data_IF_616518246199
#
_entry.id   IF_616518246199
#
_cell.length_a   1.000
_cell.length_b   1.000
_cell.length_c   1.000
_cell.angle_alpha   90.00
_cell.angle_beta   90.00
_cell.angle_gamma   90.00
#
_symmetry.space_group_name_H-M   'P 1'
#
loop_
_entity.id
_entity.type
_entity.pdbx_description
1 polymer ?
#
# COMPACT_ATOMS: atom_id res chain seq x y z
N UNK A 1 22.84 32.26 12.36
CA UNK A 1 23.03 31.08 13.37
C UNK A 1 22.37 30.10 11.96
N UNK A 2 23.00 29.47 11.05
CA UNK A 2 22.40 28.15 10.17
C UNK A 2 21.47 27.72 10.74
N UNK A 3 20.24 27.37 9.82
CA UNK A 3 19.12 26.52 10.73
C UNK A 3 19.42 25.22 10.22
N UNK A 4 19.78 24.19 11.08
CA UNK A 4 19.55 22.83 10.72
C UNK A 4 18.59 22.47 10.89
N UNK A 5 17.77 22.53 9.62
CA UNK A 5 15.87 21.49 9.59
C UNK A 5 16.44 20.27 8.80
N UNK A 6 17.01 19.36 9.73
CA UNK A 6 17.11 17.61 9.61
C UNK A 6 15.72 17.67 9.18
N UNK A 7 14.91 17.92 8.12
CA UNK A 7 13.97 17.53 7.56
C UNK A 7 13.45 15.95 7.08
N UNK A 8 13.10 15.55 8.25
CA UNK A 8 12.45 14.13 7.92
C UNK A 8 11.57 13.77 6.95
N UNK A 9 12.28 12.41 6.64
CA UNK A 9 11.32 11.60 5.11
C UNK A 9 9.93 12.21 5.14
N UNK A 10 9.21 11.99 6.28
CA UNK A 10 7.64 11.81 6.43
C UNK A 10 6.95 13.65 7.57
N UNK A 11 6.09 13.93 7.39
CA UNK A 11 5.52 15.17 8.10
C UNK A 11 5.42 14.27 9.49
N UNK A 12 5.37 14.88 10.64
CA UNK A 12 5.49 14.72 11.99
C UNK A 12 4.80 13.24 12.32
N UNK A 13 3.21 14.02 11.94
CA UNK A 13 2.01 12.74 12.38
C UNK A 13 2.20 11.09 11.59
N UNK A 14 2.90 11.54 10.54
CA UNK A 14 2.89 9.98 9.72
C UNK A 14 4.17 9.66 10.26
N UNK A 15 5.43 10.64 10.44
CA UNK A 15 6.55 9.65 11.37
C UNK A 15 6.26 9.09 12.85
N UNK A 16 5.37 9.43 13.67
CA UNK A 16 5.10 9.29 14.86
C UNK A 16 4.44 8.04 14.52
N UNK A 17 3.11 8.40 13.65
CA UNK A 17 2.43 6.66 13.78
C UNK A 17 3.26 5.60 12.82
N UNK A 18 4.24 5.95 12.24
CA UNK A 18 5.10 4.37 11.37
C UNK A 18 5.83 4.07 12.76
N UNK A 19 6.41 5.11 13.29
CA UNK A 19 7.19 4.97 14.83
C UNK A 19 6.55 3.90 15.67
N UNK A 20 5.40 4.34 15.93
CA UNK A 20 4.44 3.62 17.13
C UNK A 20 4.00 2.16 16.37
N UNK A 21 3.99 2.13 14.88
CA UNK A 21 3.95 0.79 14.58
C UNK A 21 4.89 0.13 14.45
N UNK A 22 6.54 0.42 14.72
CA UNK A 22 7.66 -0.51 15.25
C UNK A 22 8.59 0.28 14.02
N UNK A 23 8.53 1.28 12.81
CA UNK A 23 8.83 1.21 11.67
C UNK A 23 10.20 2.03 12.36
N UNK A 24 11.43 1.86 12.34
CA UNK A 24 12.52 2.87 12.39
C UNK A 24 13.07 2.98 10.63
N UNK A 25 14.00 4.57 10.32
CA UNK A 25 15.02 4.93 9.37
C UNK A 25 15.83 3.65 9.15
N UNK A 26 15.76 3.09 8.22
CA UNK A 26 17.00 1.85 7.93
C UNK A 26 16.60 0.69 8.34
N UNK A 27 14.86 0.43 8.31
CA UNK A 27 14.50 -1.09 8.73
C UNK A 27 14.54 -1.09 6.68
N UNK A 28 14.94 -2.75 6.58
CA UNK A 28 15.21 -3.77 5.90
C UNK A 28 15.02 -4.98 6.23
N UNK A 29 13.90 -5.90 5.84
CA UNK A 29 13.85 -6.82 5.60
C UNK A 29 13.70 -7.60 4.60
N UNK A 30 14.56 -7.75 4.07
CA UNK A 30 14.68 -8.19 2.88
C UNK A 30 14.34 -9.90 2.35
N UNK A 31 14.57 -10.69 3.49
CA UNK A 31 14.75 -12.03 3.73
C UNK A 31 13.26 -12.27 3.69
N UNK A 32 12.36 -11.67 4.48
CA UNK A 32 10.77 -11.77 5.07
C UNK A 32 10.02 -11.18 3.05
N UNK A 33 10.42 -10.26 2.48
CA UNK A 33 10.09 -9.68 1.73
C UNK A 33 9.84 -10.93 0.47
N UNK A 34 11.22 -11.50 0.12
CA UNK A 34 11.56 -12.96 -0.53
C UNK A 34 11.19 -13.58 -0.23
N UNK A 35 10.19 -14.00 0.86
CA UNK A 35 9.74 -15.18 1.24
C UNK A 35 8.22 -14.87 0.66
N UNK A 36 7.71 -13.41 0.74
CA UNK A 36 6.04 -13.26 0.09
C UNK A 36 6.60 -13.28 -1.36
N UNK A 37 7.21 -12.86 -1.90
CA UNK A 37 7.65 -12.68 -3.34
C UNK A 37 7.55 -14.67 -3.85
N UNK A 38 8.16 -15.40 -3.26
CA UNK A 38 7.76 -16.38 -3.65
C UNK A 38 6.81 -17.17 -2.71
N UNK A 39 5.84 -16.87 -1.91
CA UNK A 39 4.39 -17.17 -1.80
C UNK A 39 3.52 -16.96 -2.88
N UNK A 40 3.54 -16.16 -2.78
CA UNK A 40 2.45 -15.33 -4.22
C UNK A 40 3.23 -15.44 -5.71
N UNK A 41 4.09 -15.34 -6.18
CA UNK A 41 4.50 -16.68 -7.42
C UNK A 41 4.17 -17.98 -7.01
N UNK A 42 4.63 -18.84 -6.27
CA UNK A 42 4.11 -20.12 -5.91
C UNK A 42 2.69 -20.75 -6.22
N UNK A 43 1.61 -19.08 -6.02
CA UNK A 43 0.06 -19.39 -5.79
C UNK A 43 -0.31 -18.93 -7.41
N UNK A 44 -1.17 -20.23 -7.70
CA UNK A 44 -1.62 -20.00 -8.76
C UNK A 44 -3.37 -19.80 -8.48
N UNK A 45 -4.14 -19.01 -8.86
CA UNK A 45 -5.57 -18.86 -8.10
C UNK A 45 -6.43 -19.94 -8.74
N UNK A 46 -7.54 -20.71 -8.42
CA UNK A 46 -8.77 -21.32 -9.10
C UNK A 46 -8.57 -21.17 -10.49
N UNK A 47 -8.84 -19.87 -10.86
CA UNK A 47 -9.35 -19.07 -12.23
C UNK A 47 -7.73 -19.26 -13.35
N UNK A 48 -6.43 -19.90 -12.44
CA UNK A 48 -5.41 -19.67 -13.38
C UNK A 48 -4.72 -18.51 -13.80
N UNK A 49 -5.08 -17.40 -12.83
CA UNK A 49 -3.86 -16.28 -12.70
C UNK A 49 -3.20 -16.55 -11.39
N UNK A 50 -2.26 -16.02 -11.91
CA UNK A 50 -1.23 -15.39 -10.83
C UNK A 50 -0.51 -14.13 -10.58
N UNK A 51 0.40 -13.87 -9.90
CA UNK A 51 0.52 -12.33 -9.47
C UNK A 51 1.96 -11.55 -10.10
N UNK A 52 2.03 -10.90 -10.64
CA UNK A 52 3.27 -10.13 -10.64
C UNK A 52 3.23 -9.48 -9.47
N UNK A 53 5.26 -10.10 -9.44
CA UNK A 53 5.95 -9.52 -8.24
C UNK A 53 6.84 -8.45 -8.36
N UNK A 54 7.17 -6.90 -8.71
CA UNK A 54 7.71 -6.08 -8.85
C UNK A 54 8.89 -5.70 -8.30
N UNK A 55 10.20 -5.20 -8.45
CA UNK A 55 11.29 -4.33 -7.45
C UNK A 55 9.99 -3.56 -6.62
N UNK A 56 9.74 -2.51 -7.01
CA UNK A 56 8.74 -1.44 -6.49
C UNK A 56 8.22 -2.33 -4.74
N UNK A 57 7.14 -3.52 -5.26
CA UNK A 57 6.80 -4.30 -4.08
C UNK A 57 7.59 -4.72 -3.37
N UNK A 58 8.52 -5.41 -3.85
CA UNK A 58 9.47 -6.29 -2.99
C UNK A 58 10.39 -5.05 -1.59
N UNK A 59 10.66 -3.58 -2.27
CA UNK A 59 11.21 -2.50 -1.81
C UNK A 59 10.60 -2.33 -0.81
N UNK A 60 9.24 -1.81 -1.16
CA UNK A 60 8.09 -1.66 -0.32
C UNK A 60 7.53 -2.51 1.01
N UNK A 61 7.98 -3.71 0.74
CA UNK A 61 7.77 -5.12 1.39
C UNK A 61 9.05 -5.22 2.85
N UNK A 62 9.74 -4.76 2.12
CA UNK A 62 11.45 -4.65 3.07
C UNK A 62 11.28 -4.04 3.76
N UNK A 63 10.61 -2.51 3.67
CA UNK A 63 11.08 -1.38 4.17
C UNK A 63 9.87 -1.63 5.29
N UNK A 64 8.38 -1.45 4.77
CA UNK A 64 7.44 -1.49 5.71
C UNK A 64 6.41 -2.61 5.76
N UNK A 65 6.32 -3.91 5.49
CA UNK A 65 5.95 -5.60 5.27
C UNK A 65 6.07 -5.31 7.14
N UNK A 66 4.91 -6.33 6.96
CA UNK A 66 4.82 -6.42 8.48
C UNK A 66 4.09 -5.49 9.81
N UNK A 67 4.28 -4.66 9.15
CA UNK A 67 3.85 -3.20 10.04
C UNK A 67 2.41 -3.45 9.89
N UNK A 68 1.71 -2.90 11.26
CA UNK A 68 0.43 -2.87 11.74
C UNK A 68 0.06 -1.28 11.96
N UNK A 69 -0.57 -0.17 10.80
CA UNK A 69 -0.42 1.03 11.46
C UNK A 69 -1.58 1.42 11.44
N UNK A 70 -2.03 2.53 12.42
CA UNK A 70 -3.24 2.22 13.47
C UNK A 70 -3.19 3.91 13.77
N UNK A 71 -3.21 5.02 12.65
CA UNK A 71 -3.04 6.37 13.18
C UNK A 71 -3.93 6.72 14.77
N UNK A 72 -3.65 7.48 15.42
CA UNK A 72 -4.45 8.29 15.97
C UNK A 72 -4.42 9.81 16.65
N UNK A 73 -6.07 10.24 16.12
CA UNK A 73 -6.50 11.69 15.82
C UNK A 73 -7.47 11.71 14.65
N UNK A 74 -7.93 12.72 15.03
CA UNK A 74 -8.66 13.37 13.78
C UNK A 74 -7.80 13.47 12.26
N UNK A 75 -8.17 12.63 11.20
CA UNK A 75 -7.78 13.17 9.71
C UNK A 75 -8.37 14.52 9.49
N UNK A 76 -7.55 15.17 8.51
CA UNK A 76 -7.71 16.26 8.21
C UNK A 76 -9.13 16.57 7.22
N UNK A 77 -9.61 15.08 6.38
CA UNK A 77 -10.67 15.52 5.65
C UNK A 77 -11.48 14.10 6.06
N UNK A 78 -11.26 12.98 5.67
CA UNK A 78 -11.68 11.70 6.24
C UNK A 78 -11.11 11.33 7.48
N UNK A 79 -11.43 10.49 7.72
CA UNK A 79 -10.61 9.33 8.96
C UNK A 79 -9.72 8.82 8.59
N UNK A 80 -8.46 8.74 9.29
CA UNK A 80 -7.36 8.47 8.86
C UNK A 80 -7.47 6.70 8.77
N UNK A 81 -6.73 6.02 7.75
CA UNK A 81 -7.02 4.76 7.65
C UNK A 81 -6.26 3.74 8.71
N UNK A 82 -6.66 2.72 9.22
CA UNK A 82 -5.79 1.45 10.14
C UNK A 82 -5.81 0.89 9.34
N UNK A 83 -4.42 0.58 8.49
CA UNK A 83 -4.01 -0.72 7.83
C UNK A 83 -2.76 -1.59 7.82
N UNK A 84 -2.21 -2.55 7.26
CA UNK A 84 -1.49 -3.35 7.62
C UNK A 84 -1.13 -3.70 5.98
N UNK A 85 0.42 -3.93 6.37
CA UNK A 85 1.22 -4.01 4.92
C UNK A 85 2.00 -5.31 4.95
N UNK A 86 0.94 -6.26 4.40
CA UNK A 86 1.26 -7.38 4.29
C UNK A 86 0.11 -7.98 2.72
N UNK A 87 0.99 -8.42 1.92
CA UNK A 87 0.62 -8.47 0.69
C UNK A 87 0.18 -10.00 0.84
N UNK A 88 0.10 -10.70 1.31
CA UNK A 88 -0.76 -12.18 1.56
C UNK A 88 -2.27 -12.25 1.63
N UNK A 89 -2.37 -10.44 1.73
CA UNK A 89 -3.96 -10.20 1.97
C UNK A 89 -4.59 -10.24 1.06
N UNK A 90 -3.54 -9.85 -0.33
CA UNK A 90 -4.18 -10.11 -1.84
C UNK A 90 -4.11 -11.45 -2.69
N UNK A 91 -3.56 -12.36 -2.01
CA UNK A 91 -3.25 -13.82 -2.09
C UNK A 91 -3.77 -14.53 -3.48
N UNK A 92 -5.49 -14.29 -3.51
CA UNK A 92 -6.25 -14.90 -4.35
C UNK A 92 -6.72 -13.15 -5.03
N UNK A 93 -6.19 -12.16 -5.30
CA UNK A 93 -6.63 -10.90 -5.74
C UNK A 93 -6.09 -10.79 -7.27
N UNK A 94 -4.96 -12.26 -7.67
CA UNK A 94 -4.44 -11.93 -8.60
C UNK A 94 -5.37 -11.62 -10.17
N UNK A 95 -6.37 -12.06 -10.14
CA UNK A 95 -7.47 -11.57 -11.66
C UNK A 95 -7.95 -10.52 -11.32
N UNK A 96 -8.34 -9.75 -10.06
CA UNK A 96 -8.88 -8.17 -10.09
C UNK A 96 -7.31 -7.38 -10.23
N UNK A 97 -6.14 -7.62 -9.49
CA UNK A 97 -4.96 -6.90 -9.68
C UNK A 97 -4.20 -6.89 -11.38
N UNK A 98 -4.37 -7.90 -11.89
CA UNK A 98 -4.36 -8.27 -13.34
C UNK A 98 -5.10 -7.02 -14.37
N UNK A 99 -6.59 -7.54 -13.90
CA UNK A 99 -7.66 -6.55 -14.68
C UNK A 99 -7.51 -4.74 -14.56
N UNK A 100 -7.17 -4.92 -13.41
CA UNK A 100 -6.68 -3.18 -13.42
C UNK A 100 -5.57 -2.89 -13.64
N UNK A 101 -4.54 -3.61 -13.40
CA UNK A 101 -3.01 -3.50 -13.81
C UNK A 101 -3.25 -3.60 -15.19
N UNK A 102 -4.05 -4.13 -16.31
CA UNK A 102 -4.27 -3.79 -17.89
C UNK A 102 -5.05 -2.46 -18.06
N UNK A 103 -5.70 -2.03 -16.78
CA UNK A 103 -6.35 -0.71 -17.25
C UNK A 103 -6.09 0.72 -17.53
N UNK A 104 -4.63 0.34 -16.46
CA UNK A 104 -3.85 1.27 -16.43
C UNK A 104 -2.78 1.26 -16.81
N UNK A 105 -2.56 -0.10 -18.13
CA UNK A 105 -1.62 0.05 -18.81
C UNK A 105 0.14 -0.58 -17.86
N UNK A 106 0.11 -1.14 -16.39
CA UNK A 106 1.03 -1.67 -15.81
C UNK A 106 0.73 -3.14 -14.93
N UNK A 107 1.96 -3.57 -14.35
CA UNK A 107 1.68 -4.93 -13.71
C UNK A 107 1.51 -4.46 -12.24
N UNK A 108 0.60 -4.59 -11.38
CA UNK A 108 -0.04 -4.53 -10.04
C UNK A 108 0.46 -5.46 -9.39
N UNK A 109 1.37 -5.58 -7.72
CA UNK A 109 1.30 -6.09 -6.97
C UNK A 109 1.03 -6.15 -5.62
N UNK A 110 0.18 -7.02 -4.82
CA UNK A 110 -0.67 -6.70 -3.75
C UNK A 110 0.46 -5.89 -2.55
N UNK A 111 -0.09 -5.02 -1.93
CA UNK A 111 0.79 -4.63 -1.01
C UNK A 111 0.71 -4.77 0.43
N UNK A 112 -0.91 -4.75 0.50
CA UNK A 112 -1.35 -4.51 2.34
C UNK A 112 -3.20 -5.12 1.99
N UNK A 113 -3.49 -4.36 3.04
CA UNK A 113 -4.96 -4.05 3.21
C UNK A 113 -5.69 -2.95 4.16
N UNK A 114 -6.23 -2.09 4.12
CA UNK A 114 -7.06 -1.44 4.93
C UNK A 114 -7.75 -2.19 5.31
N UNK A 115 -7.79 -1.99 7.38
CA UNK A 115 -8.77 -2.74 8.33
C UNK A 115 -9.61 -1.70 9.36
N UNK A 116 -10.97 -2.26 9.24
CA UNK A 116 -11.29 -1.57 10.43
C UNK A 116 -10.63 -2.20 11.85
N UNK A 117 -10.41 -0.96 12.61
CA UNK A 117 -9.92 -0.68 13.54
C UNK A 117 -9.84 -2.12 14.57
N UNK A 118 -10.52 -2.98 14.66
CA UNK A 118 -11.59 -4.40 15.56
C UNK A 118 -10.77 -5.34 14.43
N UNK A 119 -9.99 -5.35 13.20
CA UNK A 119 -9.46 -6.22 12.08
C UNK A 119 -10.54 -7.45 11.78
N UNK A 120 -11.80 -6.68 12.09
CA UNK A 120 -12.65 -7.89 11.54
C UNK A 120 -13.34 -8.03 9.92
N UNK A 121 -12.99 -7.09 9.30
CA UNK A 121 -13.05 -7.20 7.84
C UNK A 121 -11.98 -6.02 7.31
N UNK A 122 -11.58 -6.41 6.48
CA UNK A 122 -10.52 -5.98 5.04
C UNK A 122 -11.64 -4.94 5.12
N UNK A 123 -11.28 -3.75 4.64
CA UNK A 123 -12.07 -2.51 4.14
C UNK A 123 -11.75 -2.29 2.96
N UNK A 124 -10.37 -2.26 2.24
CA UNK A 124 -9.51 -2.11 0.73
C UNK A 124 -8.38 -2.82 0.52
N UNK A 125 -8.14 -3.56 -0.44
CA UNK A 125 -7.14 -3.66 -0.85
C UNK A 125 -6.13 -3.04 -1.16
N UNK A 126 -4.54 -2.89 -0.80
CA UNK A 126 -3.97 -1.92 -1.09
C UNK A 126 -2.78 -2.71 -1.88
N UNK A 127 -2.47 -2.01 -3.34
CA UNK A 127 -1.39 -2.57 -4.25
C UNK A 127 -0.53 -1.17 -4.53
N UNK A 128 0.38 -2.01 -5.28
CA UNK A 128 1.71 -1.14 -5.59
C UNK A 128 1.64 -1.73 -7.37
N UNK A 129 2.28 -0.57 -8.41
CA UNK A 129 2.71 -1.31 -9.63
C UNK A 129 3.60 -1.38 -9.84
N UNK A 130 4.36 -1.84 -10.79
CA UNK A 130 5.75 -1.19 -11.13
C UNK A 130 6.52 0.36 -11.17
N UNK A 131 6.17 1.15 -11.34
CA UNK A 131 6.76 2.62 -11.19
C UNK A 131 6.56 2.90 -9.75
N UNK A 132 5.81 2.17 -8.85
CA UNK A 132 6.12 2.53 -7.12
C UNK A 132 4.77 2.76 -7.01
N UNK A 133 3.67 3.61 -7.63
CA UNK A 133 2.69 4.30 -7.53
C UNK A 133 1.57 3.20 -6.39
N UNK A 134 0.56 3.50 -5.92
CA UNK A 134 -0.34 3.05 -4.86
C UNK A 134 -1.59 3.17 -5.23
N UNK A 135 -2.49 2.10 -4.76
CA UNK A 135 -3.66 2.36 -5.04
C UNK A 135 -4.72 1.44 -3.96
N UNK A 136 -5.71 2.00 -3.41
CA UNK A 136 -6.91 1.15 -2.88
C UNK A 136 -7.84 0.62 -3.59
N UNK A 137 -8.37 -0.50 -3.36
CA UNK A 137 -9.69 -1.30 -4.23
C UNK A 137 -10.19 -1.63 -3.07
N UNK A 138 -11.44 -1.26 -3.07
CA UNK A 138 -12.76 -1.71 -2.55
C UNK A 138 -13.83 -1.44 -2.98
N UNK A 139 -15.02 -2.04 -2.67
CA UNK A 139 -16.39 -2.21 -2.84
C UNK A 139 -17.25 -1.06 -3.81
N UNK A 140 -16.82 0.44 -3.61
CA UNK A 140 -16.79 1.37 -4.31
C UNK A 140 -16.18 1.63 -5.64
N UNK A 141 -15.06 1.56 -5.59
CA UNK A 141 -14.03 1.68 -6.61
C UNK A 141 -12.43 1.46 -6.67
N UNK A 142 -11.52 1.66 -7.65
CA UNK A 142 -10.43 1.91 -7.22
C UNK A 142 -9.70 3.29 -7.06
N UNK A 143 -8.75 3.69 -6.14
CA UNK A 143 -8.20 5.00 -5.83
C UNK A 143 -6.58 5.01 -6.10
N UNK A 144 -6.11 6.02 -6.46
CA UNK A 144 -5.26 5.90 -6.48
C UNK A 144 -4.43 7.31 -5.28
N UNK A 145 -3.94 6.21 -4.62
CA UNK A 145 -3.47 6.99 -2.94
C UNK A 145 -1.97 8.00 -3.19
N UNK A 146 -0.99 7.86 -4.08
CA UNK A 146 0.14 8.31 -4.17
C UNK A 146 0.96 8.22 -5.66
N UNK A 147 2.16 8.64 -5.87
CA UNK A 147 3.30 8.45 -6.62
C UNK A 147 4.09 7.34 -6.20
N UNK A 148 4.61 7.18 -4.73
CA UNK A 148 5.44 6.21 -4.28
C UNK A 148 4.77 6.01 -2.90
N UNK A 149 5.19 5.20 -2.30
CA UNK A 149 4.63 4.59 -0.99
C UNK A 149 4.63 5.96 0.16
N UNK A 150 5.69 6.33 0.09
CA UNK A 150 5.69 7.70 1.10
C UNK A 150 4.25 8.36 0.97
N UNK A 151 3.95 9.22 -0.15
CA UNK A 151 2.93 9.77 -0.89
C UNK A 151 1.83 8.59 -0.38
N UNK A 152 1.44 7.33 -0.60
CA UNK A 152 0.36 6.59 -0.18
C UNK A 152 0.19 6.53 1.69
N UNK A 153 1.40 6.29 2.16
CA UNK A 153 1.44 6.49 3.62
C UNK A 153 0.97 7.86 3.90
N UNK A 154 1.74 9.11 3.57
CA UNK A 154 0.91 10.21 4.04
C UNK A 154 -0.88 10.59 3.76
N UNK A 155 -1.41 10.02 2.62
CA UNK A 155 -2.55 10.34 2.51
C UNK A 155 -3.26 9.67 3.13
N UNK A 156 -3.14 8.10 3.20
CA UNK A 156 -4.00 7.21 4.34
C UNK A 156 -3.75 7.39 5.76
N UNK A 157 -2.62 8.23 6.34
CA UNK A 157 -2.54 8.42 7.44
C UNK A 157 -2.55 10.40 7.71
N UNK A 158 -2.67 10.74 7.11
CA UNK A 158 -3.49 12.27 7.22
C UNK A 158 -5.16 12.13 7.07
N UNK A 159 -5.36 11.10 6.38
CA UNK A 159 -7.22 11.42 5.63
C UNK A 159 -7.07 12.19 4.84
N UNK A 160 -6.12 12.34 3.88
CA UNK A 160 -6.29 13.14 2.60
C UNK A 160 -7.46 12.25 1.74
N UNK A 161 -8.12 13.08 0.75
CA UNK A 161 -9.09 12.23 0.14
C UNK A 161 -8.18 11.93 -0.96
N UNK A 162 -8.27 10.58 -1.31
CA UNK A 162 -7.40 9.94 -2.75
C UNK A 162 -8.39 10.31 -3.82
N UNK A 163 -7.65 9.96 -4.69
CA UNK A 163 -8.14 10.42 -6.35
C UNK A 163 -8.87 9.56 -6.97
N UNK A 164 -9.86 9.21 -7.43
CA UNK A 164 -10.76 7.99 -7.83
C UNK A 164 -10.19 7.59 -9.41
N UNK A 165 -10.19 6.65 -9.62
CA UNK A 165 -9.79 6.05 -10.95
C UNK A 165 -10.88 6.35 -11.49
N UNK A 166 -11.16 6.55 -12.88
CA UNK A 166 -12.06 6.63 -14.01
C UNK A 166 -11.44 6.60 -15.36
N UNK A 167 -12.37 5.09 -16.09
CA UNK A 167 -11.83 4.79 -17.07
C UNK A 167 -12.36 6.73 -17.85
N UNK A 168 -10.80 7.39 -18.39
CA UNK A 168 -11.33 8.38 -19.55
C UNK A 168 -11.23 7.55 -20.84
N UNK A 169 -12.65 7.91 -21.09
CA UNK A 169 -13.01 6.93 -22.70
C UNK A 169 -12.05 7.84 -23.59
N UNK A 170 -11.14 7.04 -24.02
CA UNK A 170 -10.31 7.87 -25.38
C UNK A 170 -11.24 7.71 -26.82
N UNK A 171 -11.83 8.79 -26.79
CA UNK A 171 -12.41 9.93 -28.13
C UNK A 171 -11.60 9.22 -29.36
#
# INVERSE_FOLDING_TARGET
MPNRTSTTRFPITVDAALRAAGWQPGRWDIEQAEIWADALRAHTTPGGHQHSVTPAAVESWAEFGGLRIAPKGPGRQLTPSTFRIDPLAGLHMARTLGDLGRALESELCPLGEETTGDDTAPQALLAIDTEGRVYAIDHTGDWYLGADIDAALTTLLSGTPPIRLTVTAAE
#
